data_IF_708332557767
#
_entry.id   IF_708332557767
#
_cell.length_a   1.000
_cell.length_b   1.000
_cell.length_c   1.000
_cell.angle_alpha   90.00
_cell.angle_beta   90.00
_cell.angle_gamma   90.00
#
_symmetry.space_group_name_H-M   'P 1'
#
loop_
_entity.id
_entity.type
_entity.pdbx_description
1 polymer ?
#
# COMPACT_ATOMS: atom_id res chain seq x y z
N UNK A 1 -6.76 3.80 20.70
CA UNK A 1 -7.84 4.79 20.61
C UNK A 1 -8.77 5.13 21.59
N UNK A 2 -9.44 6.16 21.66
CA UNK A 2 -10.47 6.35 22.94
C UNK A 2 -11.99 6.42 22.06
N UNK A 3 -12.41 6.28 21.19
CA UNK A 3 -12.99 5.91 20.38
C UNK A 3 -13.44 4.33 20.48
N UNK A 4 -15.05 3.92 20.24
CA UNK A 4 -15.71 2.55 20.79
C UNK A 4 -15.60 2.19 19.13
N UNK A 5 -15.29 0.89 19.06
CA UNK A 5 -15.52 -0.12 17.78
C UNK A 5 -16.13 0.26 16.92
N UNK A 6 -17.00 0.53 17.07
CA UNK A 6 -18.46 0.95 15.94
C UNK A 6 -18.57 2.16 15.54
N UNK A 7 -17.38 3.59 15.94
CA UNK A 7 -17.02 4.93 15.41
C UNK A 7 -16.95 5.25 14.37
N UNK A 8 -16.03 4.51 13.47
CA UNK A 8 -15.80 4.85 12.20
C UNK A 8 -17.01 4.27 10.98
N UNK A 9 -18.26 3.05 11.45
CA UNK A 9 -19.40 2.81 10.55
C UNK A 9 -20.11 4.23 11.16
N UNK A 10 -20.30 4.39 12.35
CA UNK A 10 -21.11 5.46 12.61
C UNK A 10 -21.22 6.91 12.04
N UNK A 11 -20.07 7.18 11.68
CA UNK A 11 -19.70 8.27 10.79
C UNK A 11 -19.21 7.92 9.09
N UNK A 12 -19.43 7.38 8.98
CA UNK A 12 -19.65 6.58 7.43
C UNK A 12 -18.37 6.27 6.83
N UNK A 13 -17.31 6.17 7.98
CA UNK A 13 -15.65 6.06 7.17
C UNK A 13 -15.14 4.82 6.65
N UNK A 14 -16.13 3.77 7.14
CA UNK A 14 -16.18 2.35 6.39
C UNK A 14 -16.86 2.47 5.06
N UNK A 15 -17.58 3.19 5.00
CA UNK A 15 -17.62 3.57 3.27
C UNK A 15 -16.81 4.12 1.85
N UNK A 16 -16.22 5.13 2.84
CA UNK A 16 -15.13 5.59 2.53
C UNK A 16 -13.70 4.66 2.27
N UNK A 17 -13.32 3.66 2.83
CA UNK A 17 -12.38 2.79 3.16
C UNK A 17 -13.28 1.71 1.80
N UNK A 18 -14.58 1.29 1.65
CA UNK A 18 -14.43 0.48 0.70
C UNK A 18 -14.68 1.14 -0.63
N UNK A 19 -15.04 2.43 -1.00
CA UNK A 19 -14.69 2.99 -1.96
C UNK A 19 -13.24 2.81 -2.29
N UNK A 20 -12.36 3.69 -1.51
CA UNK A 20 -10.98 3.09 -1.80
C UNK A 20 -10.40 2.19 -2.50
N UNK A 21 -11.13 1.04 -1.58
CA UNK A 21 -10.71 -0.60 -1.86
C UNK A 21 -10.69 -0.39 -3.38
N UNK A 22 -11.94 -0.52 -3.97
CA UNK A 22 -12.60 -0.85 -5.09
C UNK A 22 -11.76 0.01 -6.51
N UNK A 23 -10.95 1.04 -6.07
CA UNK A 23 -9.99 1.65 -6.48
C UNK A 23 -8.12 0.81 -6.79
N UNK A 24 -8.18 -0.21 -5.58
CA UNK A 24 -6.60 -0.93 -5.55
C UNK A 24 -6.53 -2.02 -6.71
N UNK A 25 -5.49 -1.90 -6.87
CA UNK A 25 -5.40 -2.91 -7.84
C UNK A 25 -4.12 -4.02 -7.18
N UNK A 26 -4.05 -4.18 -6.07
CA UNK A 26 -3.40 -5.31 -5.24
C UNK A 26 -3.73 -5.46 -4.08
N UNK A 27 -3.64 -6.70 -3.95
CA UNK A 27 -3.94 -7.38 -2.41
C UNK A 27 -3.47 -6.51 -1.14
N UNK A 28 -2.24 -6.40 -1.17
CA UNK A 28 -1.69 -5.56 -0.17
C UNK A 28 -1.97 -4.33 -0.24
N UNK A 29 -2.20 -3.36 -1.26
CA UNK A 29 -3.03 -2.20 -1.19
C UNK A 29 -4.43 -2.43 -0.27
N UNK A 30 -5.32 -3.22 -0.69
CA UNK A 30 -6.40 -3.89 0.44
C UNK A 30 -6.19 -3.92 2.03
N UNK A 31 -5.16 -4.57 2.26
CA UNK A 31 -4.53 -4.70 3.81
C UNK A 31 -4.16 -3.54 4.06
N UNK A 32 -3.20 -2.88 3.01
CA UNK A 32 -3.29 -1.17 3.61
C UNK A 32 -4.40 -0.40 4.29
N UNK A 33 -5.71 -0.40 3.62
CA UNK A 33 -6.25 0.17 3.55
C UNK A 33 -7.31 -0.21 4.68
N UNK A 34 -7.35 -1.51 4.94
CA UNK A 34 -7.61 -2.23 6.43
C UNK A 34 -6.98 -2.00 7.64
N UNK A 35 -5.64 -1.41 7.46
CA UNK A 35 -4.91 -0.95 8.66
C UNK A 35 -5.10 0.32 8.79
N UNK A 36 -5.31 1.33 8.57
CA UNK A 36 -5.49 2.79 8.39
C UNK A 36 -6.74 2.95 9.78
N UNK A 37 -6.39 3.55 10.37
CA UNK A 37 -6.49 3.86 11.82
C UNK A 37 -6.76 5.57 11.86
N UNK A 38 -7.18 6.22 12.96
CA UNK A 38 -7.69 7.36 13.35
C UNK A 38 -6.17 7.79 14.13
N UNK A 39 -5.74 8.73 13.59
CA UNK A 39 -4.39 9.27 14.67
C UNK A 39 -4.64 10.01 15.15
N UNK A 40 -3.87 10.61 16.65
CA UNK A 40 -4.15 11.64 17.12
C UNK A 40 -2.61 12.70 17.29
N UNK A 41 -1.90 12.10 16.83
CA UNK A 41 -0.16 12.26 16.38
C UNK A 41 -0.47 13.93 15.48
N UNK A 42 -0.28 14.99 15.89
CA UNK A 42 -0.41 15.87 15.28
C UNK A 42 0.57 16.09 13.67
N UNK A 43 2.39 15.62 13.92
CA UNK A 43 3.13 15.15 12.81
C UNK A 43 2.89 13.75 12.08
N UNK A 44 2.24 12.75 12.49
CA UNK A 44 1.61 12.09 11.80
C UNK A 44 0.45 12.16 10.63
N UNK A 45 -0.24 13.11 11.65
CA UNK A 45 -1.51 13.43 10.65
C UNK A 45 -1.53 15.03 9.40
N UNK A 46 -0.29 15.57 9.92
CA UNK A 46 0.72 16.50 9.11
C UNK A 46 1.45 15.76 7.78
N UNK A 47 1.58 15.04 7.98
CA UNK A 47 2.46 14.19 6.95
C UNK A 47 1.65 13.53 6.08
N UNK A 48 1.05 12.92 6.68
CA UNK A 48 0.08 11.82 5.48
C UNK A 48 -0.75 12.85 4.70
N UNK A 49 -1.34 14.08 5.42
CA UNK A 49 -1.91 15.43 4.43
C UNK A 49 -0.63 15.84 3.33
N UNK A 50 0.37 16.01 3.69
CA UNK A 50 1.34 16.54 2.51
C UNK A 50 1.71 15.47 1.45
N UNK A 51 1.77 14.33 1.81
CA UNK A 51 1.53 12.99 1.24
C UNK A 51 0.86 13.09 0.15
N UNK A 52 -0.89 12.79 0.32
CA UNK A 52 -1.39 12.81 -0.62
C UNK A 52 -1.43 14.27 -1.49
N UNK A 53 -1.47 15.31 -0.47
CA UNK A 53 -1.57 16.80 -1.26
C UNK A 53 -0.46 16.86 -2.66
N UNK A 54 0.96 15.69 -2.24
CA UNK A 54 1.73 15.34 -2.94
C UNK A 54 1.30 15.24 -4.50
N UNK A 55 0.91 14.01 -3.92
CA UNK A 55 0.40 12.57 -5.26
C UNK A 55 -1.12 13.77 -6.06
N UNK A 56 -1.82 14.34 -5.28
CA UNK A 56 -2.44 15.14 -6.25
C UNK A 56 -2.13 16.11 -7.32
N UNK A 57 -0.90 16.56 -6.96
CA UNK A 57 0.55 17.31 -7.67
C UNK A 57 0.49 16.03 -9.03
N UNK A 58 1.09 15.32 -8.76
CA UNK A 58 1.77 14.52 -9.68
C UNK A 58 0.61 13.76 -10.70
N UNK A 59 -0.58 14.00 -10.19
CA UNK A 59 -1.93 13.05 -11.39
C UNK A 59 -2.06 14.19 -12.21
N UNK A 60 -2.47 15.45 -11.32
CA UNK A 60 -2.64 17.01 -12.02
C UNK A 60 -1.96 17.33 -13.40
N UNK A 61 -0.45 17.13 -13.17
CA UNK A 61 0.87 17.20 -13.98
C UNK A 61 0.66 15.86 -14.82
N UNK A 62 -0.05 14.95 -15.09
CA UNK A 62 0.13 13.39 -16.48
C UNK A 62 1.51 13.40 -16.18
N UNK A 63 2.15 13.39 -15.33
CA UNK A 63 3.52 12.55 -14.47
C UNK A 63 3.07 10.77 -14.80
N UNK A 64 2.88 10.42 -16.30
CA UNK A 64 2.80 8.92 -16.11
C UNK A 64 3.92 8.11 -15.84
N UNK A 65 4.59 8.95 -14.73
CA UNK A 65 6.10 7.64 -14.19
C UNK A 65 5.71 6.83 -13.18
N UNK A 66 4.91 7.43 -12.65
CA UNK A 66 4.01 6.31 -11.37
C UNK A 66 3.93 4.62 -12.21
N UNK A 67 4.44 3.64 -11.70
CA UNK A 67 4.22 2.62 -12.39
C UNK A 67 3.95 1.73 -11.50
N UNK A 68 2.41 2.34 -11.91
CA UNK A 68 1.44 1.37 -10.92
C UNK A 68 0.83 0.32 -11.48
N UNK A 69 1.98 -0.97 -11.61
CA UNK A 69 1.51 -2.26 -11.82
C UNK A 69 0.78 -3.14 -10.67
N UNK A 70 0.51 -4.49 -10.90
CA UNK A 70 0.41 -5.24 -10.08
C UNK A 70 1.85 -5.91 -9.28
N UNK A 71 2.13 -5.90 -8.14
CA UNK A 71 3.11 -6.17 -7.16
C UNK A 71 2.56 -7.34 -6.39
N UNK A 72 3.15 -8.34 -6.84
CA UNK A 72 3.43 -9.52 -5.67
C UNK A 72 3.68 -9.57 -4.34
N UNK A 73 2.53 -10.17 -3.98
CA UNK A 73 2.64 -10.07 -2.03
C UNK A 73 4.49 -11.40 -1.77
N UNK A 74 5.41 -10.25 -1.94
CA UNK A 74 6.68 -11.55 -1.26
C UNK A 74 7.04 -11.58 -0.17
N UNK A 75 6.10 -11.29 0.81
CA UNK A 75 6.46 -11.65 2.41
C UNK A 75 6.27 -13.21 2.84
N UNK A 76 5.33 -13.60 2.30
CA UNK A 76 5.10 -15.11 2.52
C UNK A 76 6.39 -15.95 1.66
N UNK A 77 6.82 -15.56 0.43
CA UNK A 77 7.71 -16.08 -0.11
C UNK A 77 9.31 -16.12 0.35
N UNK A 78 9.70 -15.15 0.79
CA UNK A 78 10.68 -14.39 2.40
C UNK A 78 10.85 -15.32 3.42
N UNK A 79 9.65 -15.12 3.70
CA UNK A 79 9.43 -15.84 5.10
C UNK A 79 9.77 -18.05 4.92
N UNK A 80 9.71 -18.17 3.90
CA UNK A 80 9.94 -19.69 3.34
C UNK A 80 11.65 -19.86 3.85
N UNK A 81 12.30 -18.70 2.98
CA UNK A 81 13.72 -18.97 3.23
C UNK A 81 14.50 -18.30 4.21
N UNK A 82 13.90 -18.17 5.60
CA UNK A 82 14.50 -18.42 6.90
C UNK A 82 14.49 -19.39 7.29
N UNK A 83 13.98 -20.71 6.82
CA UNK A 83 14.52 -22.19 7.09
C UNK A 83 15.63 -22.14 5.99
N UNK A 84 16.93 -22.98 6.60
CA UNK A 84 18.20 -22.75 6.39
C UNK A 84 17.75 -24.25 5.25
N UNK A 85 18.60 -23.76 3.86
CA UNK A 85 18.45 -24.76 2.73
C UNK A 85 17.49 -24.69 1.62
N UNK A 86 16.27 -23.91 2.13
CA UNK A 86 15.10 -23.14 1.10
C UNK A 86 15.61 -22.09 0.43
N UNK A 87 14.86 -22.12 -0.76
CA UNK A 87 15.22 -20.98 -1.67
C UNK A 87 13.96 -20.40 -2.45
N UNK A 88 14.60 -18.82 -3.19
CA UNK A 88 12.72 -18.94 -3.51
C UNK A 88 13.13 -19.54 -5.18
N UNK A 89 11.36 -19.64 -5.96
CA UNK A 89 11.56 -20.78 -6.77
C UNK A 89 11.93 -19.71 -7.73
N UNK A 90 11.78 -20.47 -8.97
CA UNK A 90 11.96 -19.39 -10.09
C UNK A 90 11.19 -18.31 -10.27
N UNK A 91 9.86 -18.07 -10.69
CA UNK A 91 8.82 -18.01 -10.85
C UNK A 91 9.11 -16.55 -9.88
N UNK A 92 9.16 -16.85 -8.79
CA UNK A 92 9.11 -15.78 -7.93
C UNK A 92 10.30 -15.37 -7.44
N UNK A 93 11.15 -15.51 -8.22
CA UNK A 93 12.69 -14.41 -8.63
C UNK A 93 12.25 -13.57 -9.54
N UNK A 94 11.90 -14.14 -10.89
CA UNK A 94 11.45 -13.00 -11.98
C UNK A 94 10.21 -12.30 -11.73
N UNK A 95 9.36 -12.73 -10.60
CA UNK A 95 8.55 -11.61 -9.97
C UNK A 95 9.44 -10.55 -9.81
N UNK A 96 10.38 -10.84 -8.57
CA UNK A 96 10.56 -10.05 -7.64
C UNK A 96 11.62 -8.91 -8.58
N UNK A 97 12.40 -9.86 -9.67
CA UNK A 97 13.41 -8.93 -10.70
C UNK A 97 12.53 -7.83 -11.49
N UNK A 98 10.86 -8.55 -11.66
CA UNK A 98 9.82 -7.34 -12.54
C UNK A 98 10.03 -6.15 -11.56
N UNK A 99 9.79 -6.71 -10.27
CA UNK A 99 8.88 -5.52 -9.32
C UNK A 99 10.07 -4.73 -9.24
N UNK A 100 11.46 -5.06 -8.73
CA UNK A 100 12.69 -4.27 -8.81
C UNK A 100 13.57 -3.08 -10.14
N UNK A 101 12.75 -3.50 -11.36
CA UNK A 101 13.06 -3.11 -12.44
C UNK A 101 11.83 -1.73 -12.50
N UNK A 102 10.55 -2.22 -11.94
CA UNK A 102 9.51 -1.42 -11.96
C UNK A 102 10.07 0.02 -10.88
N UNK A 103 10.61 -0.59 -9.92
CA UNK A 103 10.55 0.50 -8.98
C UNK A 103 12.01 1.22 -8.85
N UNK A 104 13.29 0.76 -10.30
CA UNK A 104 13.79 1.62 -10.67
C UNK A 104 13.57 2.79 -11.23
N UNK A 105 12.01 2.80 -11.64
CA UNK A 105 11.64 3.81 -12.42
C UNK A 105 11.49 4.92 -11.92
N UNK A 106 10.81 4.47 -10.35
CA UNK A 106 10.59 5.97 -9.31
C UNK A 106 11.48 7.01 -8.82
N UNK A 107 12.87 6.45 -9.39
CA UNK A 107 13.88 7.18 -8.83
C UNK A 107 14.68 7.65 -9.81
#
# INVERSE_FOLDING_TARGET
>A
MIYPKNFEQKIGFDTIKNNIKRLCINELSHIFVDGLNFSADYCEIKNRLAYVQEMFGVLENNINVLPISEIDDFRLPFKSTEVDGTFLDTNTLFSLKKFLDTATLLV
#
